data_IF_413183199827
#
_entry.id   IF_413183199827
#
_cell.length_a   1.000
_cell.length_b   1.000
_cell.length_c   1.000
_cell.angle_alpha   90.00
_cell.angle_beta   90.00
_cell.angle_gamma   90.00
#
_symmetry.space_group_name_H-M   'P 1'
#
loop_
_entity.id
_entity.type
_entity.pdbx_description
1 polymer ?
#
# COMPACT_ATOMS: atom_id res chain seq x y z
N UNK A 1 12.38 -31.41 6.44
CA UNK A 1 11.46 -31.24 5.82
C UNK A 1 11.33 -29.65 5.83
N UNK A 2 10.55 -29.18 4.78
CA UNK A 2 10.67 -27.42 4.97
C UNK A 2 9.51 -27.16 5.44
N UNK A 3 9.20 -26.07 5.83
CA UNK A 3 8.37 -25.70 6.79
C UNK A 3 6.83 -25.13 5.91
N UNK A 4 7.33 -24.44 4.91
CA UNK A 4 6.75 -23.84 3.92
C UNK A 4 7.14 -23.92 2.73
N UNK A 5 5.80 -23.71 1.85
CA UNK A 5 5.81 -24.14 0.16
C UNK A 5 5.50 -23.49 -0.53
N UNK A 6 4.54 -22.23 -0.18
CA UNK A 6 3.75 -21.20 -0.69
C UNK A 6 3.55 -20.25 0.06
N UNK A 7 3.23 -18.91 -0.61
CA UNK A 7 2.34 -17.79 -0.24
C UNK A 7 1.38 -17.97 -0.60
N UNK A 8 0.40 -17.09 0.19
CA UNK A 8 -0.94 -16.71 0.05
C UNK A 8 -1.27 -15.47 -0.16
N UNK A 9 -2.26 -14.92 -1.20
CA UNK A 9 -3.13 -13.66 -1.47
C UNK A 9 -3.58 -13.94 -0.36
N UNK A 10 -3.70 -12.56 0.65
CA UNK A 10 -4.77 -12.72 1.98
C UNK A 10 -5.85 -10.99 1.61
N UNK A 11 -5.06 -10.37 0.96
CA UNK A 11 -5.34 -8.56 0.46
C UNK A 11 -5.33 -8.63 -0.75
N UNK A 12 -5.61 -7.49 -1.55
CA UNK A 12 -5.31 -6.48 -2.74
C UNK A 12 -5.64 -5.36 -2.88
N UNK A 13 -4.58 -4.50 -2.92
CA UNK A 13 -5.22 -3.40 -3.13
C UNK A 13 -4.85 -2.88 -4.73
N UNK A 14 -5.64 -2.18 -5.13
CA UNK A 14 -5.95 -2.04 -6.65
C UNK A 14 -6.05 -0.09 -6.49
N UNK A 15 -4.47 0.09 -6.82
CA UNK A 15 -4.39 1.51 -7.64
C UNK A 15 -4.71 1.80 -8.46
N UNK A 16 -6.10 1.97 -8.47
CA UNK A 16 -7.19 3.02 -9.66
C UNK A 16 -6.53 3.78 -9.37
N UNK A 17 -5.52 4.57 -10.42
CA UNK A 17 -5.58 6.08 -11.07
C UNK A 17 -5.63 5.55 -12.51
N UNK A 18 -6.64 6.08 -12.91
CA UNK A 18 -7.04 6.73 -14.47
C UNK A 18 -6.02 7.82 -15.03
N UNK A 19 -5.52 8.85 -14.42
CA UNK A 19 -5.26 9.84 -14.77
C UNK A 19 -3.47 9.57 -14.32
N UNK A 20 -3.07 8.78 -14.23
CA UNK A 20 -1.62 8.64 -13.60
C UNK A 20 -1.37 7.21 -14.82
N UNK A 21 -0.18 7.38 -15.55
CA UNK A 21 -0.03 6.18 -16.33
C UNK A 21 1.03 5.37 -15.69
N UNK A 22 2.03 6.09 -14.41
CA UNK A 22 2.62 5.09 -13.64
C UNK A 22 2.84 5.30 -12.51
N UNK A 23 2.45 4.30 -11.60
CA UNK A 23 1.60 4.12 -10.36
C UNK A 23 3.20 3.24 -9.32
N UNK A 24 4.14 3.19 -9.97
CA UNK A 24 4.92 2.59 -9.15
C UNK A 24 5.47 2.70 -7.84
N UNK A 25 4.88 1.91 -6.90
CA UNK A 25 5.40 1.40 -5.26
C UNK A 25 6.93 1.80 -5.42
N UNK A 26 7.14 2.80 -4.83
CA UNK A 26 8.87 2.84 -4.25
C UNK A 26 9.12 1.71 -3.06
N UNK A 27 8.43 2.18 -1.94
CA UNK A 27 8.56 1.98 -0.40
C UNK A 27 6.87 1.74 -0.18
N UNK A 28 7.08 0.36 1.06
CA UNK A 28 6.05 -0.13 1.57
C UNK A 28 6.39 -0.57 2.72
N UNK A 29 5.98 0.45 4.23
CA UNK A 29 6.28 0.09 5.25
C UNK A 29 5.06 0.02 6.31
N UNK A 30 5.75 -0.80 7.23
CA UNK A 30 4.55 -0.86 8.59
C UNK A 30 4.90 0.22 9.61
N UNK A 31 4.02 0.61 10.69
CA UNK A 31 4.50 1.24 11.50
C UNK A 31 5.09 0.80 12.63
N UNK A 32 4.80 1.57 13.89
CA UNK A 32 5.95 0.84 15.09
C UNK A 32 4.97 -0.43 15.74
N UNK A 33 3.79 -0.48 15.53
CA UNK A 33 2.62 -1.18 16.22
C UNK A 33 2.40 -2.43 15.37
N UNK A 34 2.93 -2.58 13.86
CA UNK A 34 2.22 -3.52 12.44
C UNK A 34 0.42 -3.15 12.39
N UNK A 35 0.07 -1.94 13.25
CA UNK A 35 -1.42 -1.38 13.11
C UNK A 35 -1.46 -0.92 11.27
N UNK A 36 -0.72 -0.03 11.05
CA UNK A 36 -0.98 0.66 10.25
C UNK A 36 0.39 0.44 9.19
N UNK A 37 0.04 0.48 7.60
CA UNK A 37 1.18 0.75 6.55
C UNK A 37 1.02 1.80 5.96
N UNK A 38 2.22 2.59 5.42
CA UNK A 38 2.14 3.51 4.33
C UNK A 38 3.17 3.18 2.96
N UNK A 39 2.48 3.23 1.33
CA UNK A 39 3.04 3.26 0.33
C UNK A 39 3.78 4.66 -0.41
N UNK A 40 4.37 4.63 -0.67
CA UNK A 40 5.04 5.50 -1.55
C UNK A 40 5.58 5.57 -2.97
N UNK A 41 5.51 6.60 -3.40
CA UNK A 41 6.00 6.40 -5.08
C UNK A 41 5.66 7.82 -5.57
N UNK A 42 6.00 7.06 -6.93
CA UNK A 42 6.41 8.04 -8.29
C UNK A 42 4.50 8.43 -8.67
N UNK A 43 3.94 8.38 -8.38
CA UNK A 43 2.10 8.51 -7.89
C UNK A 43 2.70 10.31 -7.12
N UNK A 44 3.59 10.40 -6.64
CA UNK A 44 3.57 11.99 -5.60
C UNK A 44 2.85 12.03 -4.29
N UNK A 45 2.70 10.69 -4.21
CA UNK A 45 1.47 10.80 -3.15
C UNK A 45 1.61 9.58 -1.77
N UNK A 46 2.48 9.92 -0.79
CA UNK A 46 2.78 8.77 0.68
C UNK A 46 0.92 8.50 1.40
N UNK A 47 0.20 7.24 0.70
CA UNK A 47 -1.07 6.91 1.50
C UNK A 47 -1.06 5.98 2.49
N UNK A 48 -1.66 6.10 3.55
CA UNK A 48 -1.31 5.13 4.67
C UNK A 48 -2.47 4.40 5.08
N UNK A 49 -2.80 3.21 5.01
CA UNK A 49 -3.69 2.19 5.21
C UNK A 49 -3.80 1.63 6.60
N UNK A 50 -5.03 1.20 7.17
CA UNK A 50 -5.34 1.03 7.98
C UNK A 50 -4.91 -1.14 8.01
N UNK A 51 -4.22 -1.77 8.61
CA UNK A 51 -4.05 -3.52 7.99
C UNK A 51 -5.01 -4.12 8.30
N UNK A 52 -6.07 -4.00 9.37
CA UNK A 52 -7.19 -4.82 9.73
C UNK A 52 -8.32 -4.98 8.78
N UNK A 53 -8.53 -3.79 8.24
CA UNK A 53 -9.32 -2.97 7.41
C UNK A 53 -9.42 -3.91 5.87
N UNK A 54 -7.51 -3.77 5.72
CA UNK A 54 -6.89 -4.08 4.17
C UNK A 54 -7.74 -5.72 4.06
N UNK A 55 -7.21 -6.28 5.28
CA UNK A 55 -7.20 -7.91 5.20
C UNK A 55 -8.53 -8.50 4.96
N UNK A 56 -9.30 -8.07 6.63
CA UNK A 56 -10.62 -8.09 6.82
C UNK A 56 -12.18 -7.20 6.03
N UNK A 57 -12.12 -6.50 5.43
CA UNK A 57 -13.37 -5.77 4.43
C UNK A 57 -13.00 -5.92 3.11
N UNK A 58 -14.21 -6.02 2.72
CA UNK A 58 -14.39 -5.76 1.06
C UNK A 58 -13.62 -4.82 0.63
N UNK A 59 -12.76 -5.75 -0.76
CA UNK A 59 -12.06 -4.63 -1.43
C UNK A 59 -12.36 -3.26 -1.97
N UNK A 60 -13.67 -2.92 -2.00
CA UNK A 60 -13.95 -1.90 -2.17
C UNK A 60 -14.22 -0.81 -0.80
N UNK A 61 -13.92 -1.17 0.34
CA UNK A 61 -13.27 -0.37 1.56
C UNK A 61 -12.16 0.05 1.73
N UNK A 62 -11.25 -0.46 0.97
CA UNK A 62 -9.90 -0.78 1.04
C UNK A 62 -9.35 0.85 0.88
N UNK A 63 -9.70 1.79 1.36
CA UNK A 63 -9.03 3.15 1.16
C UNK A 63 -8.00 3.43 2.20
N UNK A 64 -7.38 4.57 1.58
CA UNK A 64 -6.31 4.92 2.64
C UNK A 64 -7.07 5.94 3.84
N UNK A 65 -6.60 5.62 5.04
CA UNK A 65 -6.72 6.50 5.83
C UNK A 65 -6.71 7.80 6.01
N UNK A 66 -5.67 8.36 5.29
CA UNK A 66 -4.69 9.60 4.82
C UNK A 66 -4.10 9.59 3.66
N UNK A 67 -4.36 10.46 3.08
CA UNK A 67 -2.94 10.60 1.43
C UNK A 67 -2.19 11.61 2.08
N UNK A 68 -1.15 12.06 1.78
CA UNK A 68 -0.31 13.20 1.39
C UNK A 68 0.28 13.56 0.34
N UNK A 69 -0.25 14.32 -0.13
CA UNK A 69 0.26 14.50 -2.03
C UNK A 69 1.62 15.41 -2.01
N UNK A 70 2.50 15.27 -2.83
CA UNK A 70 4.10 15.46 -2.62
C UNK A 70 3.83 16.41 -4.33
N UNK A 71 5.00 17.29 -4.68
CA UNK A 71 5.34 17.79 -5.61
C UNK A 71 5.86 17.07 -7.13
N UNK A 72 7.42 16.11 -6.04
CA UNK A 72 7.80 15.46 -6.47
C UNK A 72 7.64 13.68 -6.47
N UNK A 73 8.17 13.02 -7.48
CA UNK A 73 8.17 11.75 -7.32
C UNK A 73 9.07 11.03 -6.13
N UNK A 74 8.35 9.79 -5.19
CA UNK A 74 8.89 9.70 -4.07
C UNK A 74 10.00 8.44 -4.28
N UNK A 75 11.32 7.99 -4.09
CA UNK A 75 11.80 6.70 -4.47
C UNK A 75 12.75 6.46 -2.87
N UNK A 76 12.58 5.14 -3.10
CA UNK A 76 13.63 4.54 -1.80
C UNK A 76 15.12 4.18 -2.38
N UNK A 77 16.07 4.06 -1.53
CA UNK A 77 17.19 3.84 -1.94
C UNK A 77 17.97 1.95 -1.58
#
# INVERSE_FOLDING_TARGET
>A
FTRYSRLRVIAEIRHGDIFHSANIVSSIEFDRDDELFATAGVSRCIKVFDFSSVVNEPADIQCPIVEMSTRSKLSCL
#
